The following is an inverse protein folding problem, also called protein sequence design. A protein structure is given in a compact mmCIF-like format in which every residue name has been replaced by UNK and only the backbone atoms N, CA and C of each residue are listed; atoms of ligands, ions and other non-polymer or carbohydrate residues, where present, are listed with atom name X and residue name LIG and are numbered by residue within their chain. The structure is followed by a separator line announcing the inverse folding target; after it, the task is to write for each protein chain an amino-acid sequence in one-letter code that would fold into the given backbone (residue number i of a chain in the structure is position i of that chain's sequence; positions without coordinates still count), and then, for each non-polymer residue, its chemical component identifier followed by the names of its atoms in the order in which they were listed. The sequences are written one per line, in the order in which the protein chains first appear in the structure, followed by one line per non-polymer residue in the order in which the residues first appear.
data_IF_449417587481
#
_entry.id   IF_449417587481
#
_cell.length_a   1.000
_cell.length_b   1.000
_cell.length_c   1.000
_cell.angle_alpha   90.00
_cell.angle_beta   90.00
_cell.angle_gamma   90.00
#
_symmetry.space_group_name_H-M   'P 1'
#
loop_
_entity.id
_entity.type
_entity.pdbx_description
1 polymer ?
#
# COMPACT_ATOMS: atom_id res chain seq x y z
N UNK A 1 -49.83 24.91 -42.23
CA UNK A 1 -49.96 26.00 -41.60
C UNK A 1 -48.90 25.65 -40.77
N UNK A 2 -47.63 25.79 -40.91
CA UNK A 2 -46.20 25.75 -39.66
C UNK A 2 -46.56 26.64 -38.60
N UNK A 3 -46.90 25.99 -37.12
CA UNK A 3 -46.91 27.42 -36.30
C UNK A 3 -45.74 27.06 -35.92
N UNK A 4 -44.99 27.65 -35.79
CA UNK A 4 -43.37 28.03 -34.78
C UNK A 4 -43.81 28.05 -33.28
N UNK A 5 -42.80 27.44 -32.87
CA UNK A 5 -42.94 27.07 -31.59
C UNK A 5 -42.25 28.28 -31.08
N UNK A 6 -42.13 28.90 -29.37
CA UNK A 6 -41.66 30.14 -29.23
C UNK A 6 -40.12 29.95 -28.61
N UNK A 7 -38.87 30.73 -28.81
CA UNK A 7 -37.49 31.08 -28.36
C UNK A 7 -37.66 30.92 -26.97
N UNK A 8 -37.11 29.71 -26.66
CA UNK A 8 -36.68 29.98 -25.22
C UNK A 8 -35.67 30.63 -25.13
N UNK A 9 -35.13 31.56 -24.15
CA UNK A 9 -34.35 32.57 -23.52
C UNK A 9 -33.87 32.16 -22.15
N UNK A 10 -32.61 32.07 -21.54
CA UNK A 10 -32.15 31.56 -20.48
C UNK A 10 -32.12 31.49 -19.10
N UNK A 11 -32.38 30.64 -18.62
CA UNK A 11 -32.26 30.49 -16.95
C UNK A 11 -33.80 30.27 -16.58
N UNK A 12 -33.59 29.03 -16.03
CA UNK A 12 -34.23 28.49 -15.09
C UNK A 12 -32.86 26.97 -15.21
N UNK A 13 -32.15 27.10 -14.55
CA UNK A 13 -31.41 25.55 -13.98
C UNK A 13 -31.94 25.09 -12.88
N UNK A 14 -32.89 23.79 -12.54
CA UNK A 14 -33.11 23.09 -11.81
C UNK A 14 -31.46 22.70 -11.25
N UNK A 15 -31.48 23.04 -10.12
CA UNK A 15 -30.52 22.52 -8.90
C UNK A 15 -30.56 21.24 -8.92
N UNK A 16 -29.40 20.61 -9.23
CA UNK A 16 -29.59 19.16 -9.43
C UNK A 16 -28.18 18.40 -8.27
N UNK A 17 -28.73 18.38 -6.88
CA UNK A 17 -26.95 17.54 -6.25
C UNK A 17 -25.92 16.87 -7.12
N UNK A 18 -25.45 17.01 -7.75
CA UNK A 18 -24.52 16.57 -9.11
C UNK A 18 -23.51 15.62 -7.69
N UNK A 19 -23.80 14.36 -7.41
CA UNK A 19 -22.90 12.97 -6.80
C UNK A 19 -21.85 13.29 -8.05
N UNK A 20 -20.54 13.61 -7.53
CA UNK A 20 -18.98 13.32 -7.93
C UNK A 20 -18.54 12.15 -8.22
N UNK A 21 -18.40 11.40 -9.28
CA UNK A 21 -17.88 10.55 -8.97
C UNK A 21 -16.50 10.29 -9.66
N UNK A 22 -15.29 9.61 -9.26
CA UNK A 22 -13.61 10.03 -9.43
C UNK A 22 -12.88 9.34 -8.75
N UNK A 23 -11.77 9.47 -8.76
CA UNK A 23 -10.44 8.66 -8.13
C UNK A 23 -9.61 9.91 -8.10
N UNK A 24 -8.72 10.08 -6.50
CA UNK A 24 -7.70 11.17 -6.58
C UNK A 24 -6.70 10.51 -5.60
N UNK A 25 -5.47 11.00 -5.75
CA UNK A 25 -4.88 11.04 -4.29
C UNK A 25 -4.80 11.27 -3.24
N UNK A 26 -4.82 10.36 -1.87
CA UNK A 26 -4.52 10.72 -0.74
C UNK A 26 -3.75 11.62 0.28
N UNK A 27 -3.69 12.23 0.28
CA UNK A 27 -3.13 13.45 0.68
C UNK A 27 -2.69 13.82 2.06
N UNK A 28 -3.44 13.23 2.72
CA UNK A 28 -4.05 13.60 4.54
C UNK A 28 -4.49 12.05 5.18
N UNK A 29 -4.06 11.57 5.81
CA UNK A 29 -4.63 10.62 6.53
C UNK A 29 -4.14 10.52 8.22
N UNK A 30 -5.64 10.02 8.62
CA UNK A 30 -5.87 9.87 10.28
C UNK A 30 -6.56 8.84 10.45
N UNK A 31 -5.90 7.55 11.73
CA UNK A 31 -6.87 7.07 12.04
C UNK A 31 -8.30 6.78 11.79
N UNK A 32 -9.29 8.22 11.15
CA UNK A 32 -10.72 7.73 11.55
C UNK A 32 -11.09 8.92 10.01
N UNK A 33 -10.05 9.52 9.43
CA UNK A 33 -10.20 9.90 8.35
C UNK A 33 -9.09 10.46 7.40
N UNK A 34 -9.72 10.70 6.27
CA UNK A 34 -8.59 11.17 4.66
C UNK A 34 -8.98 12.39 4.34
N UNK A 35 -8.37 13.00 3.25
CA UNK A 35 -8.56 13.56 2.34
C UNK A 35 -7.79 13.12 0.97
N UNK A 36 -8.73 13.37 -0.04
CA UNK A 36 -8.29 12.99 -1.49
C UNK A 36 -8.10 14.11 -2.24
N UNK A 37 -7.41 14.41 -3.29
CA UNK A 37 -6.82 15.34 -3.99
C UNK A 37 -7.06 14.57 -5.18
N UNK A 38 -7.96 15.63 -6.29
CA UNK A 38 -8.32 15.22 -7.41
C UNK A 38 -7.67 16.46 -8.48
N UNK A 39 -6.61 15.71 -9.37
CA UNK A 39 -5.95 16.49 -9.88
C UNK A 39 -6.43 17.04 -11.64
N UNK A 40 -7.33 16.02 -12.33
CA UNK A 40 -8.23 16.48 -13.48
C UNK A 40 -9.52 15.35 -13.46
N UNK A 41 -10.26 15.88 -13.79
CA UNK A 41 -10.86 16.61 -14.71
C UNK A 41 -10.89 18.13 -14.01
N UNK A 42 -11.32 17.76 -12.60
CA UNK A 42 -11.47 19.18 -11.66
C UNK A 42 -10.64 18.93 -10.69
N UNK A 43 -10.08 20.72 -9.97
CA UNK A 43 -9.16 20.33 -8.86
C UNK A 43 -10.37 20.18 -7.78
N UNK A 44 -10.58 19.51 -7.18
CA UNK A 44 -11.44 19.18 -5.89
C UNK A 44 -11.02 18.31 -4.63
N UNK A 45 -10.96 18.86 -3.65
CA UNK A 45 -10.93 18.12 -2.55
C UNK A 45 -12.00 17.43 -1.64
N UNK A 46 -11.45 16.21 -1.63
CA UNK A 46 -12.63 15.09 -1.16
C UNK A 46 -11.93 14.72 0.09
N UNK A 47 -13.13 15.23 1.71
CA UNK A 47 -13.28 14.77 2.43
C UNK A 47 -14.18 13.21 2.55
N UNK A 48 -13.74 12.73 3.75
CA UNK A 48 -14.38 11.29 3.87
C UNK A 48 -13.59 10.74 5.88
N UNK A 49 -14.29 10.13 5.83
CA UNK A 49 -14.80 9.67 7.51
C UNK A 49 -14.79 7.89 7.51
N UNK A 50 -14.22 7.04 8.27
CA UNK A 50 -13.79 6.07 7.98
C UNK A 50 -15.12 4.92 7.99
N UNK A 51 -16.40 5.85 8.57
CA UNK A 51 -17.56 5.24 8.19
C UNK A 51 -17.85 4.79 6.64
N UNK A 52 -17.54 5.79 5.73
CA UNK A 52 -17.63 6.14 4.27
C UNK A 52 -16.67 5.59 3.53
N UNK A 53 -15.80 4.72 4.59
CA UNK A 53 -15.28 3.42 3.53
C UNK A 53 -15.31 2.14 3.55
N UNK A 54 -15.15 1.65 2.37
CA UNK A 54 -15.69 0.14 1.45
C UNK A 54 -15.55 -0.57 2.58
N UNK A 55 -14.91 -0.87 3.26
CA UNK A 55 -14.63 -2.17 4.62
C UNK A 55 -14.95 -1.57 5.62
N UNK A 56 -15.92 -2.62 6.83
CA UNK A 56 -16.52 -1.76 7.93
C UNK A 56 -16.26 -2.15 8.84
N UNK A 57 -14.81 -3.29 9.04
CA UNK A 57 -14.44 -3.87 9.70
C UNK A 57 -12.71 -3.22 10.10
N UNK A 58 -12.60 -2.13 9.39
CA UNK A 58 -11.52 -1.26 9.24
C UNK A 58 -11.51 -0.29 10.68
N UNK A 59 -11.17 -0.07 12.00
CA UNK A 59 -11.35 0.99 12.91
C UNK A 59 -10.00 1.89 12.77
N UNK A 60 -8.88 1.80 11.92
CA UNK A 60 -7.67 2.57 11.84
C UNK A 60 -7.59 2.42 10.58
N UNK A 61 -7.82 3.36 9.79
CA UNK A 61 -7.36 3.59 8.35
C UNK A 61 -5.51 3.93 8.28
N UNK A 62 -4.90 4.32 9.16
CA UNK A 62 -3.79 4.58 8.59
C UNK A 62 -3.17 2.32 9.17
N UNK A 63 -3.45 1.75 9.54
CA UNK A 63 -3.31 0.03 9.35
C UNK A 63 -3.07 -0.30 8.13
N UNK A 64 -3.97 0.33 7.04
CA UNK A 64 -4.35 -0.44 5.91
C UNK A 64 -3.96 1.00 4.51
N UNK A 65 -3.87 1.86 5.19
CA UNK A 65 -3.87 3.24 3.87
C UNK A 65 -2.72 3.45 4.00
N UNK A 66 -1.81 4.45 3.61
CA UNK A 66 -1.06 5.51 3.12
C UNK A 66 -1.33 6.27 2.28
N UNK A 67 -1.07 7.65 2.67
CA UNK A 67 -0.77 8.84 1.95
C UNK A 67 0.30 8.56 0.75
N UNK A 68 -0.27 8.62 -0.40
CA UNK A 68 0.22 8.87 -1.40
C UNK A 68 -1.19 8.00 -2.55
N UNK A 69 -1.78 6.88 -1.77
CA UNK A 69 -2.58 5.97 -2.46
C UNK A 69 -3.56 6.76 -2.89
N UNK A 70 -4.04 5.43 -4.28
CA UNK A 70 -5.28 6.46 -5.06
C UNK A 70 -6.44 5.79 -5.22
N UNK A 71 -7.69 6.35 -4.53
CA UNK A 71 -8.69 6.13 -4.32
C UNK A 71 -9.55 6.41 -4.87
N UNK A 72 -10.71 5.41 -5.10
CA UNK A 72 -12.10 5.59 -5.79
C UNK A 72 -12.86 6.26 -4.61
N UNK A 73 -13.85 7.19 -5.19
CA UNK A 73 -14.80 7.84 -4.63
C UNK A 73 -15.95 8.03 -5.09
N UNK A 74 -17.24 8.22 -4.47
CA UNK A 74 -18.55 8.78 -4.96
C UNK A 74 -18.91 9.85 -3.64
N UNK A 75 -18.88 11.52 -3.76
CA UNK A 75 -19.29 12.44 -3.17
C UNK A 75 -20.49 13.28 -3.76
N UNK A 76 -20.60 14.07 -2.65
CA UNK A 76 -21.86 14.54 -2.30
C UNK A 76 -21.00 16.38 -2.14
N UNK A 77 -21.32 17.49 -3.07
CA UNK A 77 -21.14 18.89 -2.55
C UNK A 77 -21.33 19.67 -0.66
N UNK A 78 -20.77 19.66 -0.36
CA UNK A 78 -20.58 20.53 0.75
C UNK A 78 -20.63 22.41 0.72
N UNK A 79 -19.34 22.70 -0.03
CA UNK A 79 -19.77 23.95 -0.29
C UNK A 79 -18.61 24.28 -1.91
N UNK A 80 -18.56 25.11 -2.37
CA UNK A 80 -18.41 25.42 -3.55
C UNK A 80 -16.85 24.89 -4.47
N UNK A 81 -16.18 24.38 -3.44
CA UNK A 81 -14.86 23.65 -3.72
C UNK A 81 -14.61 22.46 -2.90
N UNK A 82 -15.70 22.12 -1.84
CA UNK A 82 -15.09 21.14 -1.46
C UNK A 82 -16.45 19.90 -1.10
N UNK A 83 -15.77 18.39 -1.28
CA UNK A 83 -16.55 18.01 -1.18
C UNK A 83 -16.52 16.50 -0.32
N UNK A 84 -17.62 16.55 0.40
CA UNK A 84 -18.04 14.80 1.49
C UNK A 84 -17.60 13.49 0.64
N UNK A 85 -17.19 12.87 0.69
CA UNK A 85 -17.11 10.97 0.46
C UNK A 85 -18.38 10.75 1.40
N UNK A 86 -19.43 9.35 0.25
CA UNK A 86 -20.60 8.77 1.04
C UNK A 86 -20.27 7.65 1.10
N UNK A 87 -19.30 7.53 -0.23
CA UNK A 87 -18.35 5.82 -0.10
C UNK A 87 -17.28 6.08 -0.66
N UNK A 88 -16.06 5.17 -0.62
CA UNK A 88 -14.67 5.62 -0.45
C UNK A 88 -13.99 3.85 -0.99
N UNK A 89 -13.43 3.41 -1.68
CA UNK A 89 -12.50 1.92 -2.15
C UNK A 89 -11.44 2.35 -2.83
N UNK A 90 -10.50 1.57 -2.88
CA UNK A 90 -9.69 1.48 -3.44
C UNK A 90 -9.93 1.39 -4.95
N UNK A 91 -9.24 1.61 -6.22
CA UNK A 91 -9.41 1.78 -7.37
C UNK A 91 -9.99 0.44 -8.26
N UNK A 92 -11.20 -0.32 -8.64
CA UNK A 92 -11.14 -0.83 -9.87
C UNK A 92 -10.70 -1.12 -10.83
N UNK A 93 -10.35 -2.32 -11.35
CA UNK A 93 -9.63 -2.71 -12.59
C UNK A 93 -9.88 -1.73 -13.91
N UNK A 94 -11.33 -1.11 -13.97
CA UNK A 94 -12.20 -0.78 -14.95
C UNK A 94 -11.61 0.92 -14.80
N UNK A 95 -11.48 1.40 -13.70
CA UNK A 95 -10.73 2.86 -13.91
C UNK A 95 -9.60 2.86 -14.60
N UNK A 96 -9.20 1.70 -13.48
CA UNK A 96 -7.28 1.64 -14.12
C UNK A 96 -7.25 1.89 -15.29
N UNK A 97 -8.34 0.67 -16.23
CA UNK A 97 -8.12 0.85 -17.68
C UNK A 97 -8.57 1.71 -18.77
N UNK A 98 -9.46 2.72 -18.00
CA UNK A 98 -10.32 3.62 -18.84
C UNK A 98 -9.15 4.98 -18.73
N UNK A 99 -7.67 4.43 -18.83
CA UNK A 99 -6.51 5.81 -18.52
C UNK A 99 -7.27 6.93 -17.32
N UNK A 100 -7.53 7.05 -16.40
CA UNK A 100 -7.69 8.02 -15.19
C UNK A 100 -6.83 7.91 -15.02
N UNK A 101 -5.65 6.37 -15.12
CA UNK A 101 -4.62 6.38 -14.34
C UNK A 101 -3.42 6.49 -15.51
N UNK A 102 -3.08 7.88 -16.24
CA UNK A 102 -1.75 7.92 -16.93
C UNK A 102 -0.08 7.69 -16.14
N UNK A 103 -0.11 7.12 -15.13
CA UNK A 103 1.11 7.09 -14.23
C UNK A 103 1.30 5.04 -14.42
N UNK A 104 1.55 4.59 -15.48
CA UNK A 104 2.40 3.24 -15.23
C UNK A 104 3.73 3.66 -14.17
N UNK A 105 4.01 4.70 -13.36
CA UNK A 105 4.39 4.72 -12.61
C UNK A 105 4.34 4.07 -11.32
N UNK A 106 5.25 3.14 -10.81
CA UNK A 106 5.30 2.93 -9.27
C UNK A 106 5.01 3.65 -8.06
N UNK A 107 3.98 3.93 -7.61
CA UNK A 107 3.96 4.54 -6.54
C UNK A 107 5.27 4.69 -5.68
N UNK A 108 5.58 6.04 -5.23
CA UNK A 108 6.54 5.85 -4.35
C UNK A 108 5.90 6.45 -3.32
N UNK A 109 6.17 5.81 -2.29
CA UNK A 109 5.28 5.95 -0.71
C UNK A 109 5.87 7.49 0.27
N UNK A 110 7.31 7.46 0.13
CA UNK A 110 8.21 7.97 0.41
C UNK A 110 8.21 9.39 0.47
N UNK A 111 7.80 9.49 -0.91
CA UNK A 111 7.88 11.10 -1.88
C UNK A 111 6.75 11.79 -0.91
N UNK A 112 5.68 10.88 -0.55
CA UNK A 112 4.68 11.64 0.30
C UNK A 112 4.46 11.58 2.09
N UNK A 113 5.45 11.08 2.59
CA UNK A 113 5.82 11.07 3.60
C UNK A 113 6.63 12.17 4.61
N UNK A 114 7.60 12.63 3.56
CA UNK A 114 7.87 14.13 4.14
C UNK A 114 6.91 15.40 4.23
N UNK A 115 5.48 15.29 3.84
CA UNK A 115 4.54 16.23 3.75
C UNK A 115 3.38 16.30 4.88
N UNK A 116 2.97 14.74 4.64
CA UNK A 116 1.28 14.47 5.31
C UNK A 116 1.62 13.32 6.67
N UNK A 117 2.13 12.56 6.54
CA UNK A 117 1.99 11.71 8.27
C UNK A 117 1.88 12.26 9.32
N UNK A 118 0.91 12.29 9.67
CA UNK A 118 0.67 12.64 11.23
C UNK A 118 1.73 11.64 11.76
N UNK A 119 3.00 12.11 13.09
CA UNK A 119 3.75 11.22 13.61
C UNK A 119 2.83 10.28 14.20
N UNK A 120 2.58 8.77 13.78
CA UNK A 120 1.52 8.17 14.55
C UNK A 120 1.75 7.62 15.11
N UNK A 121 0.86 8.38 16.29
CA UNK A 121 0.85 7.63 17.88
C UNK A 121 1.89 7.51 18.47
N UNK A 122 3.43 7.90 18.31
CA UNK A 122 4.80 7.26 18.33
C UNK A 122 5.28 7.92 17.53
N UNK A 123 5.46 8.83 16.26
CA UNK A 123 6.79 8.89 15.38
C UNK A 123 7.47 8.20 15.05
N UNK A 124 7.52 6.46 15.11
CA UNK A 124 8.44 5.31 15.31
C UNK A 124 8.85 5.11 14.05
N UNK A 125 7.85 4.58 12.94
CA UNK A 125 8.54 4.39 11.56
C UNK A 125 8.94 5.34 10.84
N UNK A 126 10.75 4.27 11.51
CA UNK A 126 11.75 5.52 10.91
C UNK A 126 11.84 4.39 9.62
N UNK A 127 11.36 4.44 8.81
CA UNK A 127 11.79 3.61 7.45
C UNK A 127 11.97 4.75 6.47
N UNK A 128 12.90 4.27 5.34
CA UNK A 128 13.71 4.57 4.33
C UNK A 128 14.45 3.62 3.49
N UNK A 129 14.20 4.03 2.19
CA UNK A 129 14.58 2.77 1.22
C UNK A 129 15.54 2.71 1.56
N UNK A 130 16.66 4.16 1.66
CA UNK A 130 18.07 4.22 1.31
C UNK A 130 18.75 3.28 2.72
N UNK A 131 18.35 4.03 3.70
CA UNK A 131 18.79 3.19 4.68
C UNK A 131 18.36 1.34 4.91
N UNK A 132 16.95 1.67 4.58
CA UNK A 132 17.11 -0.20 3.97
C UNK A 132 17.99 -1.12 3.58
N UNK A 133 18.08 -0.18 2.09
CA UNK A 133 19.04 -1.17 1.29
C UNK A 133 20.68 -1.07 1.79
N UNK A 134 21.10 -0.36 2.30
CA UNK A 134 22.03 -0.16 3.42
C UNK A 134 21.70 -1.34 4.37
N UNK A 135 20.96 -1.29 5.37
CA UNK A 135 20.89 -1.96 6.29
C UNK A 135 21.04 -3.64 5.53
N UNK A 136 20.26 -3.88 4.56
CA UNK A 136 19.85 -5.49 4.17
C UNK A 136 21.09 -5.98 3.64
N UNK A 137 21.72 -4.78 2.83
CA UNK A 137 23.53 -5.20 2.07
C UNK A 137 24.01 -5.08 2.79
N UNK A 138 24.72 -4.55 4.06
CA UNK A 138 25.51 -5.30 5.29
C UNK A 138 24.93 -6.68 5.78
N UNK A 139 23.97 -7.03 6.00
CA UNK A 139 23.60 -8.34 6.44
C UNK A 139 23.24 -9.43 5.97
N UNK A 140 22.96 -9.09 4.31
CA UNK A 140 23.54 -9.96 3.70
C UNK A 140 24.79 -10.35 3.14
N UNK A 141 25.58 -9.21 3.13
CA UNK A 141 27.04 -9.40 3.06
C UNK A 141 27.49 -9.93 4.31
N UNK A 142 26.83 -10.76 5.41
CA UNK A 142 27.70 -10.91 6.33
C UNK A 142 27.69 -12.98 5.93
N UNK A 143 26.61 -13.12 5.17
CA UNK A 143 25.95 -14.25 4.89
C UNK A 143 26.95 -14.99 3.41
N UNK A 144 27.39 -13.86 2.64
CA UNK A 144 28.20 -14.23 1.61
C UNK A 144 29.29 -14.33 2.21
N UNK A 145 29.98 -13.50 2.90
CA UNK A 145 31.59 -13.55 3.88
C UNK A 145 31.63 -14.90 4.86
N UNK A 146 30.68 -15.52 5.27
CA UNK A 146 30.59 -16.54 5.91
C UNK A 146 30.66 -17.82 5.32
N UNK A 147 29.93 -17.64 4.16
CA UNK A 147 29.25 -19.01 3.48
C UNK A 147 28.23 -19.92 3.69
N UNK A 148 27.71 -19.24 4.81
CA UNK A 148 26.56 -19.75 5.34
C UNK A 148 24.88 -19.32 4.88
N UNK A 149 23.75 -19.90 5.30
CA UNK A 149 22.81 -19.41 5.19
C UNK A 149 22.35 -19.33 6.15
N UNK A 150 23.27 -18.94 7.28
CA UNK A 150 22.66 -18.71 8.94
C UNK A 150 23.70 -17.80 9.74
N UNK A 151 23.21 -16.82 9.99
CA UNK A 151 23.74 -16.03 11.31
C UNK A 151 23.37 -15.66 12.70
N UNK A 152 24.36 -15.68 13.58
CA UNK A 152 24.01 -14.72 15.10
C UNK A 152 23.28 -13.83 14.86
N UNK A 153 22.36 -13.81 15.58
CA UNK A 153 21.61 -12.15 15.53
C UNK A 153 22.80 -10.84 15.91
N UNK A 154 23.71 -11.92 16.93
CA UNK A 154 24.64 -10.79 17.83
C UNK A 154 25.85 -9.75 16.81
N UNK A 155 25.79 -9.97 15.49
CA UNK A 155 26.76 -9.46 14.45
C UNK A 155 26.16 -7.97 14.38
N UNK A 156 27.12 -6.99 14.60
CA UNK A 156 27.26 -5.17 14.46
C UNK A 156 28.08 -4.79 13.40
N UNK A 157 27.21 -3.96 12.99
CA UNK A 157 28.22 -3.39 11.45
C UNK A 157 29.25 -2.17 11.77
N UNK A 158 29.55 -2.17 13.43
CA UNK A 158 30.28 -0.87 13.37
C UNK A 158 30.10 0.47 13.58
N UNK A 159 29.10 0.63 12.06
CA UNK A 159 28.43 1.93 11.55
C UNK A 159 27.45 2.12 12.84
N UNK A 160 27.46 3.34 13.27
CA UNK A 160 26.21 3.94 14.48
C UNK A 160 25.27 4.61 13.89
N UNK A 161 24.79 5.00 12.66
CA UNK A 161 23.56 5.09 12.52
C UNK A 161 23.23 3.86 11.62
N UNK A 162 23.46 3.14 11.25
CA UNK A 162 23.37 1.87 10.78
C UNK A 162 23.07 0.82 11.93
N UNK A 163 23.28 1.11 13.14
CA UNK A 163 23.08 0.27 13.77
C UNK A 163 21.64 0.78 15.10
N UNK A 164 21.57 2.18 14.94
CA UNK A 164 20.30 2.71 15.36
C UNK A 164 19.44 2.20 14.65
N UNK A 165 18.91 2.30 12.60
CA UNK A 165 17.99 1.90 12.11
C UNK A 165 18.15 0.80 12.20
N UNK A 166 19.09 -0.39 12.48
CA UNK A 166 18.53 -1.95 12.71
C UNK A 166 18.19 -2.14 14.05
N UNK A 167 18.59 -1.86 14.86
CA UNK A 167 18.22 -1.51 16.64
C UNK A 167 19.94 -1.66 17.43
N UNK A 168 19.85 -0.63 18.41
CA UNK A 168 20.60 -0.64 19.36
C UNK A 168 21.13 -1.47 20.60
N UNK A 169 19.44 -2.59 20.41
CA UNK A 169 19.60 -3.23 21.74
C UNK A 169 19.56 -4.66 21.17
N UNK A 170 19.68 -6.48 21.65
CA UNK A 170 19.10 -7.32 21.17
C UNK A 170 17.51 -7.86 20.62
N UNK A 171 16.71 -6.81 21.79
CA UNK A 171 15.17 -6.65 21.32
C UNK A 171 14.86 -6.25 19.60
N UNK A 172 15.39 -4.64 19.78
CA UNK A 172 15.13 -3.97 18.38
C UNK A 172 15.72 -4.81 17.15
N UNK A 173 17.06 -5.68 17.43
CA UNK A 173 17.51 -6.05 16.14
C UNK A 173 16.60 -7.40 15.85
N UNK A 174 16.13 -7.78 17.07
CA UNK A 174 15.13 -9.33 16.80
C UNK A 174 14.07 -8.49 15.61
N UNK A 175 13.13 -7.81 16.37
CA UNK A 175 12.09 -7.06 15.50
C UNK A 175 12.57 -6.94 14.07
N UNK A 176 13.56 -6.44 14.19
CA UNK A 176 13.86 -5.59 12.66
C UNK A 176 13.93 -6.73 12.03
N UNK A 177 14.72 -7.74 12.09
CA UNK A 177 15.06 -9.14 11.44
C UNK A 177 13.44 -10.10 11.38
N UNK A 178 12.74 -9.98 12.40
CA UNK A 178 11.11 -10.65 12.22
C UNK A 178 10.41 -9.76 11.48
N UNK A 179 10.47 -8.44 11.50
CA UNK A 179 9.58 -7.79 10.45
C UNK A 179 9.63 -8.02 9.19
N UNK A 180 11.08 -8.46 8.36
CA UNK A 180 11.48 -8.58 6.97
C UNK A 180 11.44 -9.75 7.40
N UNK A 181 10.72 -10.60 7.10
CA UNK A 181 10.30 -12.48 6.99
C UNK A 181 10.24 -12.33 5.92
N UNK A 182 10.32 -11.60 4.66
CA UNK A 182 10.32 -11.69 3.19
C UNK A 182 11.95 -12.07 2.70
N UNK A 183 12.64 -11.82 3.82
CA UNK A 183 14.18 -11.91 3.92
C UNK A 183 15.18 -13.08 4.54
N UNK A 184 14.25 -12.65 5.81
CA UNK A 184 14.54 -13.41 7.00
C UNK A 184 13.99 -14.37 7.32
N UNK A 185 14.23 -15.46 8.33
CA UNK A 185 13.79 -16.43 9.34
C UNK A 185 14.72 -16.08 10.69
N UNK A 186 13.89 -15.85 11.87
CA UNK A 186 14.48 -16.24 13.04
C UNK A 186 14.11 -17.47 13.55
N UNK A 187 15.08 -17.88 13.87
CA UNK A 187 14.69 -19.22 14.93
C UNK A 187 14.83 -19.01 16.42
N UNK A 188 14.20 -19.63 17.31
CA UNK A 188 14.15 -19.50 18.72
C UNK A 188 15.45 -18.64 19.61
N UNK A 189 16.89 -19.10 19.08
CA UNK A 189 18.23 -19.28 19.69
C UNK A 189 18.88 -18.11 19.02
N UNK A 190 17.89 -17.10 18.59
CA UNK A 190 18.52 -15.34 17.64
C UNK A 190 19.17 -15.79 16.78
N UNK A 191 19.16 -17.13 15.71
CA UNK A 191 19.91 -17.64 14.73
C UNK A 191 18.79 -17.00 13.78
N UNK A 192 19.52 -16.04 12.73
CA UNK A 192 18.53 -15.23 11.47
C UNK A 192 19.16 -16.49 10.17
N UNK A 193 18.53 -17.17 9.42
CA UNK A 193 18.27 -17.85 8.55
C UNK A 193 17.46 -16.86 7.22
N UNK A 194 18.43 -16.97 5.88
CA UNK A 194 18.15 -16.32 4.55
C UNK A 194 16.52 -17.53 4.32
N UNK A 195 15.55 -16.79 3.84
CA UNK A 195 14.01 -17.04 3.36
C UNK A 195 14.75 -17.82 2.12
N UNK A 196 13.83 -18.48 1.29
CA UNK A 196 13.96 -18.98 -0.07
C UNK A 196 14.09 -17.97 -0.82
N UNK A 197 14.83 -17.77 -1.94
CA UNK A 197 14.49 -16.51 -2.78
C UNK A 197 13.34 -16.27 -3.19
N UNK A 198 12.48 -17.76 -3.81
CA UNK A 198 10.92 -17.50 -4.55
C UNK A 198 10.21 -17.06 -3.58
N UNK A 199 9.96 -16.55 -1.89
CA UNK A 199 9.44 -15.99 -1.04
C UNK A 199 9.98 -14.12 -1.34
N UNK A 200 11.34 -13.91 -1.64
CA UNK A 200 11.70 -12.54 -1.25
C UNK A 200 11.23 -12.16 -3.02
N UNK A 201 11.00 -12.55 -4.58
CA UNK A 201 10.60 -12.77 -5.56
C UNK A 201 9.09 -12.58 -5.48
N UNK A 202 8.49 -13.58 -4.98
CA UNK A 202 7.03 -13.16 -5.12
C UNK A 202 6.87 -12.21 -4.03
N UNK A 203 6.82 -12.10 -3.05
CA UNK A 203 6.87 -10.38 -2.24
C UNK A 203 7.16 -9.79 -2.95
N UNK A 204 8.59 -9.09 -3.35
CA UNK A 204 8.32 -8.28 -4.54
C UNK A 204 7.56 -7.53 -5.31
N UNK A 205 7.55 -8.96 -6.29
CA UNK A 205 6.06 -8.89 -7.43
C UNK A 205 4.89 -8.54 -7.04
N UNK A 206 4.36 -8.98 -5.83
CA UNK A 206 3.24 -8.47 -5.41
C UNK A 206 2.99 -7.18 -5.18
N UNK A 207 4.46 -6.98 -4.08
CA UNK A 207 4.28 -5.11 -3.65
C UNK A 207 4.33 -4.16 -4.83
N UNK A 208 5.15 -4.81 -5.97
CA UNK A 208 5.34 -3.99 -7.14
C UNK A 208 3.82 -3.18 -7.91
N UNK A 209 3.62 -5.11 -8.08
CA UNK A 209 1.89 -4.54 -7.94
C UNK A 209 1.05 -3.65 -7.95
N UNK A 210 0.67 -3.96 -6.41
CA UNK A 210 0.24 -3.02 -5.43
C UNK A 210 0.59 -1.64 -5.36
N UNK A 211 2.06 -1.24 -6.01
CA UNK A 211 2.05 0.23 -6.37
C UNK A 211 1.69 0.85 -7.52
N UNK A 212 1.90 -0.31 -8.23
CA UNK A 212 1.41 0.07 -9.82
C UNK A 212 -0.08 0.37 -9.81
N UNK A 213 -1.17 -0.56 -8.88
CA UNK A 213 -1.92 -0.25 -8.74
C UNK A 213 -2.42 1.14 -7.90
N UNK A 214 -1.76 2.06 -7.51
CA UNK A 214 -2.30 2.74 -6.58
C UNK A 214 -1.99 3.05 -5.17
N UNK A 215 -1.35 1.28 -4.61
CA UNK A 215 -0.77 1.19 -3.60
C UNK A 215 -1.93 0.20 -2.56
N UNK A 216 -3.08 -0.08 -3.31
CA UNK A 216 -4.16 -0.88 -2.78
C UNK A 216 -5.10 -1.47 -3.68
N UNK A 217 -5.63 -2.57 -3.96
CA UNK A 217 -6.88 -3.18 -4.49
C UNK A 217 -7.21 -4.29 -4.04
N UNK A 218 -8.08 -4.79 -4.51
CA UNK A 218 -8.93 -6.16 -4.01
C UNK A 218 -8.10 -7.55 -4.36
N UNK A 219 -7.99 -7.93 -3.50
CA UNK A 219 -7.25 -9.27 -3.08
C UNK A 219 -7.71 -10.32 -3.98
N UNK A 220 -8.69 -10.12 -4.76
CA UNK A 220 -8.91 -11.38 -6.31
C UNK A 220 -8.53 -10.91 -7.25
N UNK A 221 -8.03 -9.42 -7.59
CA UNK A 221 -7.39 -8.74 -8.47
C UNK A 221 -5.92 -9.20 -8.47
N UNK A 222 -5.26 -8.93 -6.80
CA UNK A 222 -4.05 -9.48 -6.56
C UNK A 222 -3.41 -11.12 -6.91
N UNK A 223 -4.92 -11.94 -5.95
CA UNK A 223 -4.79 -13.23 -6.71
C UNK A 223 -4.90 -13.67 -8.07
N UNK A 224 -5.51 -13.05 -8.58
CA UNK A 224 -5.26 -13.38 -10.15
C UNK A 224 -4.09 -13.01 -11.11
N UNK A 225 -3.46 -11.82 -10.16
CA UNK A 225 -2.06 -11.85 -11.02
C UNK A 225 -0.75 -12.56 -10.35
N UNK A 226 -1.19 -13.37 -9.28
CA UNK A 226 -0.34 -14.02 -8.52
C UNK A 226 -0.37 -15.41 -8.96
N UNK A 227 -1.80 -15.65 -9.54
CA UNK A 227 -1.86 -17.17 -10.87
C UNK A 227 -0.86 -17.23 -11.82
N UNK A 228 -1.51 -15.80 -12.79
CA UNK A 228 -1.10 -15.24 -13.89
C UNK A 228 0.61 -14.74 -14.15
N UNK A 229 0.98 -14.38 -13.40
CA UNK A 229 2.04 -14.20 -13.48
C UNK A 229 3.47 -15.06 -13.26
N UNK A 230 3.61 -15.30 -14.75
CA UNK A 230 4.75 -16.06 -14.82
C UNK A 230 6.33 -15.80 -13.79
N UNK A 231 6.39 -15.03 -13.79
CA UNK A 231 7.99 -14.93 -13.35
C UNK A 231 7.35 -14.99 -11.17
N UNK A 232 6.15 -15.79 -11.00
CA UNK A 232 6.15 -16.08 -9.93
C UNK A 232 6.36 -17.83 -10.07
N UNK A 233 7.67 -18.15 -8.79
CA UNK A 233 7.95 -19.04 -8.98
C UNK A 233 6.71 -20.32 -8.46
N UNK A 234 6.97 -21.28 -9.39
CA UNK A 234 6.25 -22.58 -9.53
C UNK A 234 6.08 -23.24 -7.91
N UNK A 235 6.80 -23.23 -7.34
CA UNK A 235 7.02 -23.73 -5.67
C UNK A 235 6.14 -22.84 -4.67
N UNK A 236 6.31 -22.26 -5.06
CA UNK A 236 5.15 -20.90 -3.92
C UNK A 236 3.97 -21.47 -4.93
N UNK A 237 3.39 -21.41 -6.06
CA UNK A 237 1.67 -21.47 -6.36
C UNK A 237 1.70 -22.88 -6.55
N UNK A 238 1.95 -23.97 -6.35
CA UNK A 238 2.14 -24.79 -5.47
C UNK A 238 1.82 -25.23 -4.27
N UNK A 239 2.60 -24.41 -2.89
CA UNK A 239 2.39 -24.17 -2.10
C UNK A 239 1.39 -23.73 -1.64
N UNK A 240 0.71 -22.80 -2.16
CA UNK A 240 -0.52 -22.09 -1.91
C UNK A 240 -2.03 -22.78 -3.04
N UNK A 241 -1.91 -23.70 -3.83
CA UNK A 241 -2.63 -24.78 -4.60
C UNK A 241 -3.89 -24.04 -5.20
N UNK A 242 -3.69 -22.71 -5.32
CA UNK A 242 -4.82 -21.60 -5.95
C UNK A 242 -5.89 -21.86 -4.86
N UNK A 243 -5.46 -21.83 -3.57
CA UNK A 243 -6.29 -21.50 -2.48
C UNK A 243 -6.50 -20.05 -1.82
N UNK A 244 -7.47 -18.90 -2.10
CA UNK A 244 -7.71 -17.68 -1.94
C UNK A 244 -7.06 -17.87 -0.17
N UNK A 245 -7.73 -18.81 0.38
CA UNK A 245 -7.33 -18.52 1.86
C UNK A 245 -6.09 -18.69 2.45
N UNK A 246 -5.28 -19.52 1.75
CA UNK A 246 -3.60 -19.71 1.94
C UNK A 246 -2.61 -18.83 1.05
N UNK A 247 -3.28 -17.70 0.01
CA UNK A 247 -3.14 -16.93 -0.62
C UNK A 247 -3.00 -15.60 0.83
N UNK A 248 -4.08 -15.46 1.54
CA UNK A 248 -4.30 -14.24 2.33
C UNK A 248 -3.38 -14.87 3.46
N UNK A 249 -3.01 -15.89 3.74
CA UNK A 249 -2.32 -16.10 4.88
C UNK A 249 -0.96 -16.23 4.68
N UNK A 250 -0.44 -16.41 3.06
CA UNK A 250 0.76 -16.00 3.04
C UNK A 250 1.17 -14.11 2.88
N UNK A 251 0.15 -13.62 2.09
CA UNK A 251 0.45 -11.78 2.54
C UNK A 251 0.08 -11.46 3.72
N UNK A 252 -0.59 -12.39 5.00
CA UNK A 252 -0.85 -12.33 6.70
C UNK A 252 0.86 -12.17 7.21
N UNK A 253 1.84 -13.31 6.81
CA UNK A 253 3.50 -13.63 7.48
C UNK A 253 4.05 -12.37 6.44
N UNK A 254 3.77 -11.67 6.14
CA UNK A 254 4.55 -10.65 4.94
C UNK A 254 4.34 -9.69 5.82
N UNK A 255 4.03 -9.26 7.14
CA UNK A 255 3.04 -7.68 7.07
C UNK A 255 4.11 -6.66 7.26
N UNK A 256 5.12 -6.42 7.08
CA UNK A 256 6.12 -5.05 7.02
C UNK A 256 5.87 -5.14 5.03
N UNK A 257 5.68 -5.75 4.59
CA UNK A 257 5.24 -5.56 3.19
C UNK A 257 4.03 -5.28 2.85
N UNK A 258 2.41 -5.86 3.31
CA UNK A 258 1.30 -6.19 3.06
C UNK A 258 0.58 -5.28 4.63
N UNK A 259 -0.74 -5.33 4.14
CA UNK A 259 -1.85 -4.82 4.70
C UNK A 259 -3.29 -5.72 4.28
N UNK A 260 -3.12 -7.05 4.63
CA UNK A 260 -5.37 -7.44 4.33
C UNK A 260 -5.70 -6.62 5.49
N UNK A 261 -6.87 -6.14 4.82
CA UNK A 261 -8.37 -5.34 5.32
C UNK A 261 -8.85 -6.82 6.06
N UNK A 262 -9.65 -6.41 7.17
CA UNK A 262 -10.08 -7.21 7.58
C UNK A 262 -11.38 -8.21 7.24
N UNK A 263 -12.06 -7.35 6.10
CA UNK A 263 -12.64 -8.05 5.32
C UNK A 263 -12.03 -9.01 4.63
N UNK A 264 -10.94 -8.87 4.54
CA UNK A 264 -10.10 -9.82 3.50
C UNK A 264 -10.33 -9.49 1.74
N UNK A 265 -11.34 -8.79 1.66
CA UNK A 265 -11.59 -8.25 0.01
C UNK A 265 -10.31 -7.38 -0.26
N UNK A 266 -9.93 -6.68 0.03
CA UNK A 266 -8.81 -5.79 -0.05
C UNK A 266 -7.23 -6.13 0.68
N UNK A 267 -6.25 -5.47 -0.28
CA UNK A 267 -4.71 -5.74 0.55
C UNK A 267 -4.27 -4.22 -0.32
N UNK A 268 -3.69 -3.89 0.96
CA UNK A 268 -2.71 -2.52 0.49
C UNK A 268 -1.42 -3.05 0.65
N UNK A 269 -0.69 -2.70 -0.10
CA UNK A 269 1.25 -2.48 0.56
C UNK A 269 1.87 -1.50 1.61
N UNK A 270 2.69 -1.58 2.32
CA UNK A 270 3.23 -0.80 3.21
C UNK A 270 4.14 0.16 2.90
N UNK A 271 4.86 -0.06 2.22
CA UNK A 271 6.07 0.38 1.49
C UNK A 271 6.84 0.05 0.39
N UNK A 272 7.76 1.07 -0.37
CA UNK A 272 8.18 0.17 -1.41
C UNK A 272 9.50 -0.61 -0.95
N UNK A 273 9.71 -1.47 -1.62
CA UNK A 273 10.78 -2.76 -1.09
C UNK A 273 11.98 -2.32 -2.16
N UNK A 274 12.80 -2.65 -0.87
CA UNK A 274 14.28 -2.60 -1.85
C UNK A 274 15.10 -3.66 -3.41
N UNK A 275 14.92 -3.93 -3.89
CA UNK A 275 15.33 -4.66 -4.67
C UNK A 275 16.77 -4.99 -4.85
N UNK A 276 17.04 -6.75 -4.94
CA UNK A 276 18.18 -6.87 -4.47
C UNK A 276 18.94 -8.14 -5.40
#
# INVERSE_FOLDING_TARGET
MDVPLPSLLPGIFPTTNSMLRGSGILYWLSSKAGLINCSKPVHATVSFQIKDFCDSGVTDLTQYLRVGFRLAFHAIPNNSSEWIANYVSPISEQDLANGVTNDDQELNIESFESNNMPTGKNGKDTYSLEKEMRALSFLLGIFQKNGQLYIPLSNNSGDAELSRYIGSSSLKRRQFVEDRSYIFMLADNDVVYLQAPEIYQTVTLLADFLLKHGGVTSSDLLFSFFNKCVNIPISIKESIQNRRPLFMQFLSRHPFAFAPFPSQYFVGVRRNLPFF
#
